data_IF_476643495889
#
_entry.id   IF_476643495889
#
_cell.length_a   1.000
_cell.length_b   1.000
_cell.length_c   1.000
_cell.angle_alpha   90.00
_cell.angle_beta   90.00
_cell.angle_gamma   90.00
#
_symmetry.space_group_name_H-M   'P 1'
#
loop_
_entity.id
_entity.type
_entity.pdbx_description
1 polymer ?
#
# COMPACT_ATOMS: atom_id res chain seq x y z
N UNK A 1 16.88 4.77 -3.59
CA UNK A 1 15.83 4.77 -3.35
C UNK A 1 15.00 3.81 -4.06
N UNK A 2 13.66 2.98 -3.67
CA UNK A 2 13.45 1.87 -4.60
C UNK A 2 13.24 2.46 -5.63
N UNK A 3 13.33 1.59 -7.02
CA UNK A 3 13.15 2.01 -8.60
C UNK A 3 11.30 1.22 -8.32
N UNK A 4 10.06 1.87 -8.20
CA UNK A 4 9.04 2.41 -7.67
C UNK A 4 8.43 1.37 -9.54
N UNK A 5 8.45 1.63 -10.42
CA UNK A 5 8.21 0.74 -11.40
C UNK A 5 8.97 -0.63 -11.48
N UNK A 6 9.68 -1.19 -10.71
CA UNK A 6 10.13 -3.12 -11.12
C UNK A 6 10.32 -2.95 -9.87
N UNK A 7 9.12 -2.48 -8.45
CA UNK A 7 9.73 -2.58 -7.62
C UNK A 7 8.08 -4.41 -6.97
N UNK A 8 9.04 -5.41 -6.71
CA UNK A 8 8.38 -6.05 -6.45
C UNK A 8 8.63 -6.15 -4.88
N UNK A 9 7.34 -6.70 -3.88
CA UNK A 9 7.50 -7.04 -2.96
C UNK A 9 7.59 -8.34 -2.24
N UNK A 10 8.44 -8.64 -1.56
CA UNK A 10 8.86 -9.89 -0.49
C UNK A 10 8.24 -10.30 -0.01
N UNK A 11 7.56 -9.64 0.68
CA UNK A 11 6.51 -9.91 1.62
C UNK A 11 5.58 -8.78 2.19
N UNK A 12 4.31 -9.30 2.82
CA UNK A 12 3.34 -7.82 3.22
C UNK A 12 3.47 -8.35 4.94
N UNK A 13 3.31 -7.35 5.69
CA UNK A 13 2.96 -6.97 7.02
C UNK A 13 1.76 -6.02 6.64
N UNK A 14 0.40 -6.25 7.86
CA UNK A 14 -0.27 -5.38 8.25
C UNK A 14 -0.02 -4.75 9.70
N UNK A 15 -0.01 -3.53 9.89
CA UNK A 15 -0.23 -2.97 11.20
C UNK A 15 -1.26 -3.23 11.48
N UNK A 16 -1.35 -3.93 12.50
CA UNK A 16 -2.62 -4.64 13.29
C UNK A 16 -3.38 -4.02 14.47
N UNK A 17 -3.35 -2.61 13.84
CA UNK A 17 -4.45 -1.65 14.83
C UNK A 17 -5.33 -1.86 14.10
N UNK A 18 -6.18 -2.69 14.20
CA UNK A 18 -7.43 -2.98 13.59
C UNK A 18 -8.21 -2.34 13.74
N UNK A 19 -8.40 -1.33 12.73
CA UNK A 19 -9.92 -0.53 12.10
C UNK A 19 -9.40 0.23 10.92
N UNK A 20 -8.25 0.77 10.83
CA UNK A 20 -8.02 1.64 9.52
C UNK A 20 -8.40 1.23 8.49
N UNK A 21 -7.84 0.10 7.49
CA UNK A 21 -8.08 -0.19 6.56
C UNK A 21 -10.38 -0.78 6.51
N UNK A 22 -10.52 -1.67 7.55
CA UNK A 22 -11.82 -1.79 7.85
C UNK A 22 -12.26 -0.52 7.81
N UNK A 23 -12.58 0.44 8.44
CA UNK A 23 -13.74 1.87 8.72
C UNK A 23 -13.49 2.15 7.43
N UNK A 24 -12.34 2.08 6.00
CA UNK A 24 -12.63 2.54 4.61
C UNK A 24 -12.99 1.14 3.59
N UNK A 25 -13.63 0.53 4.23
CA UNK A 25 -14.47 -0.97 4.00
C UNK A 25 -13.09 -1.07 2.57
N UNK A 26 -11.84 -0.93 2.63
CA UNK A 26 -11.22 -2.51 2.08
C UNK A 26 -10.89 -3.28 3.07
N UNK A 27 -10.68 -4.42 2.23
CA UNK A 27 -9.80 -5.72 2.82
C UNK A 27 -8.37 -5.03 2.54
N UNK A 28 -7.47 -6.11 3.62
CA UNK A 28 -6.28 -6.66 3.55
C UNK A 28 -5.67 -7.04 1.97
N UNK A 29 -6.85 -7.77 1.48
CA UNK A 29 -6.16 -8.69 0.24
C UNK A 29 -6.46 -7.63 -0.63
N UNK A 30 -7.06 -6.39 -0.87
CA UNK A 30 -7.38 -5.31 -1.73
C UNK A 30 -6.25 -4.40 -1.82
N UNK A 31 -5.51 -3.73 -0.18
CA UNK A 31 -4.77 -3.10 -0.38
C UNK A 31 -3.13 -4.22 -0.84
N UNK A 32 -3.08 -5.53 -0.90
CA UNK A 32 -2.08 -5.99 -1.65
C UNK A 32 -2.16 -6.17 -3.04
N UNK A 33 -3.32 -5.95 -3.54
CA UNK A 33 -3.55 -6.55 -4.93
C UNK A 33 -2.88 -5.30 -5.96
N UNK A 34 -3.32 -4.03 -5.03
CA UNK A 34 -2.68 -2.42 -5.71
C UNK A 34 -1.30 -2.41 -5.95
N UNK A 35 -0.48 -3.43 -5.19
CA UNK A 35 0.83 -3.71 -5.49
C UNK A 35 1.23 -4.32 -6.57
N UNK A 36 0.12 -5.16 -7.20
CA UNK A 36 0.19 -5.82 -8.47
C UNK A 36 -0.10 -5.55 -9.50
N UNK A 37 -1.01 -4.75 -9.69
CA UNK A 37 -1.60 -4.36 -10.87
C UNK A 37 -1.52 -2.71 -11.32
N UNK A 38 -0.59 -1.91 -12.06
CA UNK A 38 -0.54 -0.73 -12.04
C UNK A 38 -0.76 0.06 -11.17
N UNK A 39 0.25 0.34 -10.63
CA UNK A 39 0.55 1.33 -9.20
C UNK A 39 1.59 2.48 -9.64
N UNK A 40 1.32 3.79 -8.95
CA UNK A 40 2.16 4.82 -8.51
C UNK A 40 2.96 4.97 -7.36
N UNK A 41 3.57 4.90 -6.58
CA UNK A 41 4.20 5.23 -5.25
C UNK A 41 4.53 6.82 -5.53
N UNK A 42 4.61 7.47 -4.80
CA UNK A 42 4.85 8.58 -4.01
C UNK A 42 4.91 8.70 -2.46
N UNK A 43 6.37 9.33 -2.22
CA UNK A 43 6.73 9.70 -1.18
C UNK A 43 5.76 10.95 -0.02
N UNK A 44 5.16 10.36 0.93
CA UNK A 44 4.43 10.84 2.16
C UNK A 44 5.18 12.21 2.18
N UNK A 45 4.85 13.26 2.52
CA UNK A 45 5.11 14.66 2.95
C UNK A 45 5.76 14.73 4.21
N UNK A 46 4.82 14.75 4.91
CA UNK A 46 4.51 14.22 6.45
C UNK A 46 5.32 13.50 7.01
N UNK A 47 5.71 12.69 6.96
CA UNK A 47 6.16 11.07 7.19
C UNK A 47 7.03 10.77 6.13
N UNK A 48 8.68 10.68 6.34
CA UNK A 48 9.71 10.16 5.65
C UNK A 48 10.04 9.04 5.35
N UNK A 49 9.39 8.39 6.42
CA UNK A 49 9.85 6.60 6.16
C UNK A 49 8.29 6.37 5.44
N UNK A 50 7.52 7.10 5.55
CA UNK A 50 6.11 6.44 4.71
C UNK A 50 5.26 6.81 2.91
N UNK A 51 5.10 5.65 2.32
CA UNK A 51 4.61 6.14 1.22
C UNK A 51 3.46 6.05 0.47
N UNK A 52 2.91 6.50 -0.41
CA UNK A 52 1.37 6.32 -0.56
C UNK A 52 1.41 5.77 -2.22
N UNK A 53 0.99 4.57 -1.87
CA UNK A 53 0.28 3.90 -3.45
C UNK A 53 -0.89 4.26 -3.57
N UNK A 54 -1.06 4.42 -4.88
CA UNK A 54 -2.51 4.40 -5.77
C UNK A 54 -1.85 3.63 -6.82
N UNK A 55 -3.14 2.54 -6.59
CA UNK A 55 -3.48 1.03 -7.53
C UNK A 55 -4.42 0.75 -7.54
N UNK A 56 -4.93 -0.16 -8.68
CA UNK A 56 -6.20 -0.65 -9.00
C UNK A 56 -6.04 -2.30 -7.89
N UNK A 57 -7.53 -2.60 -7.37
CA UNK A 57 -7.85 -3.98 -7.21
C UNK A 57 -7.60 -4.31 -8.68
N UNK A 58 -7.74 -6.04 -8.35
CA UNK A 58 -8.16 -6.74 -9.10
C UNK A 58 -9.61 -6.74 -9.93
N UNK A 59 -10.73 -6.71 -8.60
CA UNK A 59 -12.17 -6.11 -8.78
C UNK A 59 -12.18 -4.58 -9.47
N UNK A 60 -10.54 -4.28 -9.89
CA UNK A 60 -10.82 -2.51 -10.20
C UNK A 60 -10.98 -1.40 -9.57
N UNK A 61 -11.61 -1.36 -8.23
CA UNK A 61 -11.85 -0.51 -7.59
C UNK A 61 -9.98 -0.16 -7.41
N UNK A 62 -10.53 1.49 -7.56
CA UNK A 62 -9.21 2.65 -7.23
C UNK A 62 -8.85 2.99 -5.71
N UNK A 63 -7.62 2.29 -5.16
CA UNK A 63 -7.08 2.60 -3.90
C UNK A 63 -6.07 3.37 -3.94
N UNK A 64 -6.15 4.42 -2.37
CA UNK A 64 -4.83 4.75 -1.84
C UNK A 64 -4.50 3.90 -0.51
N UNK A 65 -3.41 3.62 -1.00
CA UNK A 65 -2.30 3.00 0.39
C UNK A 65 -1.45 3.54 1.05
N UNK A 66 -0.83 4.03 2.52
CA UNK A 66 -0.16 4.65 3.18
C UNK A 66 0.62 3.07 3.51
N UNK A 67 1.70 3.06 3.34
CA UNK A 67 2.72 1.95 3.54
C UNK A 67 3.88 2.03 4.00
N UNK A 68 4.81 1.82 4.77
CA UNK A 68 6.02 1.62 5.19
C UNK A 68 7.07 0.82 4.04
N UNK A 69 8.34 0.67 3.92
CA UNK A 69 9.32 -0.20 3.16
C UNK A 69 9.81 -0.42 4.17
N UNK A 70 9.87 -1.42 4.89
CA UNK A 70 10.89 -2.25 5.65
C UNK A 70 12.09 -2.93 4.98
N UNK A 71 12.79 -2.86 5.20
CA UNK A 71 14.19 -3.69 5.17
C UNK A 71 14.13 -5.08 4.32
N UNK A 72 14.39 -5.41 3.42
CA UNK A 72 14.32 -6.89 2.55
C UNK A 72 12.94 -6.95 1.53
N UNK A 73 12.47 -5.21 1.03
CA UNK A 73 11.60 -4.93 0.43
C UNK A 73 10.24 -5.58 1.01
N UNK A 74 10.10 -5.46 2.66
CA UNK A 74 8.96 -6.00 3.27
C UNK A 74 7.75 -4.83 2.98
N UNK A 75 6.62 -4.72 3.04
CA UNK A 75 5.19 -4.04 2.64
C UNK A 75 4.98 -4.10 3.83
N UNK A 76 5.19 -2.70 5.02
CA UNK A 76 3.93 -2.95 5.50
C UNK A 76 2.84 -1.98 5.65
N UNK A 77 1.47 -2.07 5.78
CA UNK A 77 0.67 -1.33 5.37
C UNK A 77 0.32 -1.17 6.45
N UNK A 78 -0.13 0.60 6.53
CA UNK A 78 -0.62 1.00 7.55
C UNK A 78 -2.13 1.94 7.18
N UNK A 79 -2.06 2.31 6.34
CA UNK A 79 -3.96 1.96 6.01
C UNK A 79 -4.11 2.45 4.63
N UNK A 80 -5.68 2.68 4.11
CA UNK A 80 -6.26 2.85 2.68
C UNK A 80 -7.24 3.17 2.47
N UNK A 81 -7.57 3.84 1.43
CA UNK A 81 -9.17 3.86 0.91
C UNK A 81 -9.09 4.47 -0.49
N UNK A 82 -10.73 3.91 -1.06
CA UNK A 82 -11.07 4.11 -2.18
C UNK A 82 -11.02 5.67 -2.76
N UNK A 83 -10.72 5.71 -3.84
CA UNK A 83 -10.93 7.50 -4.61
C UNK A 83 -10.75 7.52 -6.05
#
# INVERSE_FOLDING_TARGET
MANWQRFKPTDFEYDFDRDELAAHRVTFEEAVECFFSGFEVRRNKSYRDRYQLVGRTFGGRRLKIIFQLKPKNVVRIITGWPI
#
